data_IF_541729114855
#
_entry.id   IF_541729114855
#
_cell.length_a   1.000
_cell.length_b   1.000
_cell.length_c   1.000
_cell.angle_alpha   90.00
_cell.angle_beta   90.00
_cell.angle_gamma   90.00
#
_symmetry.space_group_name_H-M   'P 1'
#
loop_
_entity.id
_entity.type
_entity.pdbx_description
1 polymer ?
#
# COMPACT_ATOMS: atom_id res chain seq x y z
N UNK A 1 -5.22 -1.28 -26.49
CA UNK A 1 -3.78 -1.35 -25.67
C UNK A 1 -3.89 -1.19 -24.68
N UNK A 2 -3.56 -1.88 -23.48
CA UNK A 2 -3.77 -1.33 -21.72
C UNK A 2 -2.03 -0.66 -21.83
N UNK A 3 -2.28 0.41 -20.67
CA UNK A 3 -0.81 1.29 -20.85
C UNK A 3 -0.10 1.03 -20.00
N UNK A 4 0.19 -0.43 -19.27
CA UNK A 4 0.84 -1.19 -18.18
C UNK A 4 0.09 -1.23 -17.03
N UNK A 5 -1.37 -0.89 -16.48
CA UNK A 5 -2.28 -0.55 -15.73
C UNK A 5 -2.94 -1.51 -15.61
N UNK A 6 -3.69 -1.83 -14.39
CA UNK A 6 -4.97 -2.68 -14.07
C UNK A 6 -5.89 -1.48 -13.48
N UNK A 7 -6.88 -1.14 -14.37
CA UNK A 7 -7.69 -0.35 -13.52
C UNK A 7 -8.99 -1.21 -12.81
N UNK A 8 -8.85 -0.30 -10.90
CA UNK A 8 -10.41 -1.35 -10.67
C UNK A 8 -10.99 -0.21 -10.22
N UNK A 9 -12.57 0.28 -10.62
CA UNK A 9 -13.22 0.85 -9.79
C UNK A 9 -12.94 2.53 -9.78
N UNK A 10 -12.38 2.69 -11.22
CA UNK A 10 -11.95 3.99 -11.71
C UNK A 10 -10.48 4.66 -11.42
N UNK A 11 -9.57 3.86 -10.80
CA UNK A 11 -8.31 4.17 -10.21
C UNK A 11 -7.44 3.24 -10.87
N UNK A 12 -6.17 3.42 -11.10
CA UNK A 12 -5.18 2.77 -11.84
C UNK A 12 -4.36 1.82 -10.94
N UNK A 13 -3.86 0.70 -10.79
CA UNK A 13 -2.85 -0.50 -10.02
C UNK A 13 -1.61 -0.12 -10.94
N UNK A 14 -0.54 -0.57 -10.40
CA UNK A 14 0.57 -1.69 -10.91
C UNK A 14 0.11 -2.70 -11.60
N UNK A 15 0.07 -3.27 -12.76
CA UNK A 15 -0.53 -5.12 -13.34
C UNK A 15 0.87 -6.04 -12.76
N UNK A 16 1.66 -5.98 -12.18
CA UNK A 16 2.48 -6.59 -11.45
C UNK A 16 1.98 -6.35 -10.20
N UNK A 17 1.26 -8.76 -9.33
CA UNK A 17 1.29 -8.64 -8.13
C UNK A 17 -0.29 -8.00 -7.74
N UNK A 18 -0.98 -7.63 -8.48
CA UNK A 18 -2.09 -6.81 -8.69
C UNK A 18 -2.98 -7.76 -9.64
N UNK A 19 -3.98 -8.79 -9.03
CA UNK A 19 -5.43 -9.11 -9.69
C UNK A 19 -6.25 -7.79 -9.82
N UNK A 20 -7.44 -8.13 -10.67
CA UNK A 20 -8.96 -7.90 -10.85
C UNK A 20 -9.80 -8.36 -9.20
N UNK A 21 -9.62 -9.89 -9.60
CA UNK A 21 -10.02 -10.74 -8.04
C UNK A 21 -9.25 -10.53 -6.87
N UNK A 22 -7.98 -10.38 -6.97
CA UNK A 22 -7.43 -9.95 -5.55
C UNK A 22 -7.78 -8.66 -5.38
N UNK A 23 -8.23 -7.06 -6.24
CA UNK A 23 -8.44 -6.36 -5.53
C UNK A 23 -9.56 -6.38 -4.90
N UNK A 24 -10.89 -7.01 -5.50
CA UNK A 24 -12.08 -7.18 -5.61
C UNK A 24 -12.31 -8.09 -4.26
N UNK A 25 -11.61 -8.92 -3.78
CA UNK A 25 -11.48 -9.72 -2.78
C UNK A 25 -10.71 -8.80 -1.52
N UNK A 26 -9.86 -8.39 -1.30
CA UNK A 26 -9.46 -7.49 -0.68
C UNK A 26 -10.06 -6.39 -0.18
N UNK A 27 -11.60 -6.10 -1.30
CA UNK A 27 -12.64 -4.87 -0.82
C UNK A 27 -13.59 -4.82 -0.15
N UNK A 28 -13.86 -6.83 -1.03
CA UNK A 28 -15.12 -7.35 -0.23
C UNK A 28 -15.53 -8.72 0.79
N UNK A 29 -13.85 -9.57 0.52
CA UNK A 29 -14.12 -10.51 1.74
C UNK A 29 -13.10 -10.91 2.43
N UNK A 30 -11.88 -9.68 2.78
CA UNK A 30 -10.79 -9.87 3.64
C UNK A 30 -11.90 -9.16 4.36
N UNK A 31 -11.16 -10.16 6.07
CA UNK A 31 -11.86 -10.06 7.22
C UNK A 31 -10.37 -9.75 8.40
N UNK A 32 -10.79 -7.94 8.51
CA UNK A 32 -10.13 -7.61 9.70
C UNK A 32 -10.79 -8.26 10.65
N UNK A 33 -9.22 -8.78 11.86
CA UNK A 33 -9.41 -8.99 12.61
C UNK A 33 -9.47 -7.95 13.74
N UNK A 34 -10.55 -8.12 15.09
CA UNK A 34 -10.20 -6.87 16.34
C UNK A 34 -8.88 -6.56 16.68
N UNK A 35 -7.61 -7.52 16.38
CA UNK A 35 -6.51 -7.16 16.92
C UNK A 35 -5.54 -6.69 15.72
N UNK A 36 -5.88 -6.96 14.68
CA UNK A 36 -5.17 -5.75 13.48
C UNK A 36 -4.69 -4.62 14.11
N UNK A 37 -2.93 -4.49 13.16
CA UNK A 37 -2.78 -3.11 13.01
C UNK A 37 -2.85 -2.99 11.44
N UNK A 38 -3.33 -1.78 10.63
CA UNK A 38 -3.40 -1.25 9.53
C UNK A 38 -2.49 0.18 9.61
N UNK A 39 -1.54 0.03 8.75
CA UNK A 39 -1.07 1.71 8.77
C UNK A 39 -1.45 1.72 7.14
N UNK A 40 -1.81 2.92 7.11
CA UNK A 40 -2.24 3.60 5.87
C UNK A 40 -2.13 4.40 5.34
N UNK A 41 -1.46 4.78 3.94
CA UNK A 41 -1.18 5.98 3.73
C UNK A 41 -1.16 6.14 1.79
N UNK A 42 -1.09 7.16 1.70
CA UNK A 42 -0.92 7.67 0.43
C UNK A 42 0.29 7.21 -0.31
N UNK A 43 0.78 6.74 -1.32
CA UNK A 43 1.92 5.95 -2.06
C UNK A 43 2.91 7.05 -1.87
N UNK A 44 4.27 6.72 -1.54
CA UNK A 44 5.44 7.42 -0.72
C UNK A 44 5.53 9.09 -0.17
N UNK A 45 3.95 8.62 1.28
CA UNK A 45 4.04 9.37 2.20
C UNK A 45 4.90 8.92 3.89
N UNK A 46 5.87 7.88 3.70
CA UNK A 46 6.56 7.24 4.37
C UNK A 46 6.39 6.24 4.80
N UNK A 47 5.38 5.04 4.22
CA UNK A 47 4.68 4.08 4.38
C UNK A 47 6.15 3.07 4.92
N UNK A 48 7.35 2.74 4.02
CA UNK A 48 8.21 2.30 4.99
C UNK A 48 9.12 2.69 6.20
N UNK A 49 9.28 3.91 6.50
CA UNK A 49 9.56 4.57 7.29
C UNK A 49 8.95 4.11 9.04
N UNK A 50 7.37 4.61 8.71
CA UNK A 50 6.71 4.02 9.93
C UNK A 50 6.36 2.63 9.73
N UNK A 51 6.48 1.64 9.30
CA UNK A 51 6.92 0.35 9.26
C UNK A 51 7.86 -0.17 10.37
N UNK A 52 8.79 0.49 9.96
CA UNK A 52 10.60 0.16 10.42
C UNK A 52 10.09 1.14 11.97
N UNK A 53 9.08 1.76 12.44
CA UNK A 53 9.15 2.24 13.99
C UNK A 53 8.01 1.69 14.33
N UNK A 54 7.20 0.71 13.51
CA UNK A 54 6.00 -0.03 14.43
C UNK A 54 6.68 -1.64 14.34
N UNK A 55 7.48 -2.02 13.94
CA UNK A 55 8.41 -3.13 14.11
C UNK A 55 9.23 -3.17 15.53
N UNK A 56 9.79 -2.39 15.83
CA UNK A 56 10.37 -1.97 16.62
C UNK A 56 9.81 -2.05 17.57
N UNK A 57 8.53 -0.99 17.62
CA UNK A 57 7.32 -0.85 19.14
C UNK A 57 7.39 -1.98 19.17
N UNK A 58 6.89 -3.10 17.75
CA UNK A 58 6.82 -4.36 18.45
C UNK A 58 7.67 -5.45 19.24
N UNK A 59 8.65 -5.05 18.91
CA UNK A 59 9.62 -6.19 19.02
C UNK A 59 10.58 -5.34 20.48
N UNK A 60 10.58 -4.45 21.11
CA UNK A 60 10.60 -3.85 22.36
C UNK A 60 11.47 -3.07 21.80
N UNK A 61 12.70 -2.93 20.44
CA UNK A 61 13.41 -2.26 20.46
C UNK A 61 14.38 -3.30 19.77
N UNK A 62 14.31 -4.82 19.62
CA UNK A 62 15.17 -5.50 19.28
C UNK A 62 15.05 -5.61 17.37
N UNK A 63 16.36 -5.54 17.09
CA UNK A 63 16.68 -5.20 15.47
C UNK A 63 16.36 -6.78 14.74
N UNK A 64 16.52 -7.54 15.51
CA UNK A 64 16.53 -8.59 14.40
C UNK A 64 15.92 -9.26 13.68
N UNK A 65 14.11 -8.90 14.10
CA UNK A 65 13.27 -9.20 12.82
C UNK A 65 13.19 -8.10 11.83
N UNK A 66 13.48 -6.76 11.74
CA UNK A 66 13.88 -5.85 10.71
C UNK A 66 15.00 -6.07 10.09
N UNK A 67 16.17 -6.77 10.39
CA UNK A 67 17.11 -6.94 9.78
C UNK A 67 17.05 -8.79 9.23
N UNK A 68 16.04 -9.28 9.94
CA UNK A 68 16.19 -10.99 8.81
C UNK A 68 14.94 -10.89 8.25
N UNK A 69 14.03 -10.44 8.22
CA UNK A 69 12.35 -10.22 7.13
C UNK A 69 12.59 -8.85 6.20
N UNK A 70 11.88 -8.97 5.04
CA UNK A 70 11.37 -7.79 4.32
C UNK A 70 10.61 -7.25 4.69
N UNK A 71 10.61 -6.18 4.23
CA UNK A 71 9.04 -4.88 4.44
C UNK A 71 8.01 -6.01 4.46
N UNK A 72 7.81 -6.43 3.34
CA UNK A 72 6.64 -6.93 2.45
C UNK A 72 6.00 -8.15 2.90
N UNK A 73 7.38 -8.72 4.19
CA UNK A 73 6.83 -9.99 5.17
C UNK A 73 6.23 -9.12 6.39
N UNK A 74 7.22 -8.11 6.67
CA UNK A 74 6.50 -7.80 7.72
C UNK A 74 5.59 -6.97 7.73
N UNK A 75 4.87 -6.08 7.30
CA UNK A 75 3.75 -5.55 7.26
C UNK A 75 3.37 -5.61 5.60
N UNK A 76 2.80 -6.58 5.23
CA UNK A 76 1.97 -7.07 3.90
C UNK A 76 1.20 -6.04 3.37
N UNK A 77 1.16 -5.91 2.25
CA UNK A 77 -0.08 -5.00 1.57
C UNK A 77 -1.05 -5.98 1.34
N UNK A 78 -2.29 -5.44 1.99
CA UNK A 78 -3.40 -5.96 1.97
C UNK A 78 -3.99 -6.37 0.16
N UNK A 79 -3.46 -5.36 -0.62
CA UNK A 79 -4.33 -5.18 -1.98
C UNK A 79 -3.17 -5.98 -2.81
N UNK A 80 -2.16 -6.49 -2.80
CA UNK A 80 -1.61 -6.81 -3.50
C UNK A 80 -1.97 -8.57 -3.17
N UNK A 81 -1.29 -9.66 -4.23
CA UNK A 81 -2.17 -10.82 -4.58
C UNK A 81 -1.25 -11.36 -3.42
N UNK A 82 0.26 -11.55 -3.26
CA UNK A 82 0.84 -11.96 -2.62
C UNK A 82 0.72 -11.69 -1.45
N UNK A 83 0.63 -10.43 -0.91
CA UNK A 83 0.67 -9.88 0.45
C UNK A 83 -0.73 -10.49 1.15
N UNK A 84 -2.07 -10.36 0.28
CA UNK A 84 -3.46 -10.91 0.52
C UNK A 84 -3.42 -12.35 1.13
N UNK A 85 -2.38 -13.44 0.52
CA UNK A 85 -2.13 -14.28 0.81
C UNK A 85 -1.53 -14.58 2.18
N UNK A 86 -0.33 -13.83 2.18
CA UNK A 86 0.39 -14.39 3.31
C UNK A 86 0.00 -13.99 4.47
N UNK A 87 -1.32 -12.52 4.31
CA UNK A 87 -2.23 -12.34 5.46
C UNK A 87 -3.08 -13.32 6.20
N UNK A 88 -3.86 -14.02 5.10
CA UNK A 88 -4.93 -14.64 5.37
C UNK A 88 -4.04 -16.44 6.08
N UNK A 89 -2.73 -16.58 5.85
CA UNK A 89 -2.11 -17.86 6.86
C UNK A 89 -1.55 -17.39 8.14
N UNK A 90 -1.59 -16.09 7.91
CA UNK A 90 -1.18 -15.24 9.92
C UNK A 90 -1.93 -15.44 11.04
N UNK A 91 -1.46 -16.19 12.00
CA UNK A 91 -2.70 -16.45 13.20
C UNK A 91 -1.57 -14.80 13.92
N UNK A 92 -2.85 -14.34 14.92
CA UNK A 92 -2.23 -13.28 15.85
C UNK A 92 -2.60 -12.32 15.27
N UNK A 93 -2.10 -11.21 16.51
CA UNK A 93 -2.06 -9.88 15.68
C UNK A 93 -1.25 -9.58 14.62
N UNK A 94 -1.89 -8.80 13.78
CA UNK A 94 -1.33 -8.85 12.20
C UNK A 94 -0.80 -7.16 12.16
N UNK A 95 0.31 -6.77 11.71
CA UNK A 95 0.62 -5.51 11.04
C UNK A 95 0.48 -5.98 9.59
N UNK A 96 -0.72 -4.79 9.05
CA UNK A 96 -0.33 -4.40 8.10
C UNK A 96 -0.27 -2.97 7.28
N UNK A 97 -0.30 -3.41 5.79
CA UNK A 97 -0.27 -2.13 5.56
C UNK A 97 -0.99 -2.07 3.89
N UNK A 98 -1.74 -0.48 3.78
CA UNK A 98 -2.59 -0.79 2.50
C UNK A 98 -2.30 1.25 2.03
N UNK A 99 -2.84 1.11 0.52
CA UNK A 99 -2.96 2.75 -0.15
C UNK A 99 -3.90 2.72 -0.17
N UNK A 100 -5.37 1.61 -0.14
CA UNK A 100 -6.15 1.92 -0.90
C UNK A 100 -7.14 2.75 -0.12
N UNK A 101 -7.83 4.02 -0.79
CA UNK A 101 -8.62 4.99 -0.68
C UNK A 101 -9.52 4.57 0.26
N UNK A 102 -10.46 4.78 1.26
CA UNK A 102 -11.52 4.62 1.98
C UNK A 102 -12.66 4.03 1.56
N UNK A 103 -13.23 4.47 0.04
CA UNK A 103 -13.79 3.67 -0.48
C UNK A 103 -14.42 2.17 -1.27
N UNK A 104 -12.41 2.06 -0.93
CA UNK A 104 -12.20 0.19 -1.67
C UNK A 104 -11.90 -0.09 -0.21
N UNK A 105 -11.89 0.28 0.74
CA UNK A 105 -11.04 -0.08 2.18
C UNK A 105 -11.68 -1.18 2.37
N UNK A 106 -11.99 -2.63 3.28
CA UNK A 106 -12.01 -4.05 3.43
C UNK A 106 -13.21 -3.41 4.54
N UNK A 107 -14.52 -3.70 4.06
CA UNK A 107 -15.62 -3.46 4.69
C UNK A 107 -15.79 -4.09 5.81
N UNK A 108 -15.32 -5.16 6.47
CA UNK A 108 -15.04 -5.83 7.70
C UNK A 108 -14.28 -4.77 8.92
N UNK A 109 -13.39 -3.77 7.63
CA UNK A 109 -12.98 -2.67 8.94
C UNK A 109 -13.45 -1.85 10.09
N UNK A 110 -15.16 -1.32 9.31
CA UNK A 110 -15.90 -0.70 9.81
C UNK A 110 -16.28 -1.28 10.60
N UNK A 111 -16.78 -2.46 11.22
CA UNK A 111 -17.10 -3.23 12.18
C UNK A 111 -16.86 -3.56 12.76
N UNK A 112 -15.33 -3.75 13.03
CA UNK A 112 -13.83 -4.42 13.47
C UNK A 112 -13.52 -3.09 14.62
N UNK A 113 -12.70 -4.08 15.51
CA UNK A 113 -11.99 -3.04 16.78
C UNK A 113 -10.49 -2.74 16.04
N UNK A 114 -10.23 -2.96 15.23
CA UNK A 114 -8.50 -2.81 14.40
C UNK A 114 -8.36 -1.23 15.01
N UNK A 115 -6.98 -1.44 14.61
CA UNK A 115 -6.36 -0.17 14.72
C UNK A 115 -6.04 0.22 13.83
N UNK A 116 -6.20 2.03 13.01
CA UNK A 116 -5.36 2.43 11.76
C UNK A 116 -4.36 3.60 12.21
N UNK A 117 -3.26 3.26 11.63
CA UNK A 117 -2.48 4.72 11.43
C UNK A 117 -2.60 4.86 10.29
N UNK A 118 -2.66 5.92 9.90
CA UNK A 118 -2.82 7.19 8.82
C UNK A 118 -1.70 7.90 8.82
N UNK A 119 -1.02 7.71 7.90
CA UNK A 119 -0.13 8.83 7.68
C UNK A 119 0.03 9.50 6.35
N UNK A 120 0.20 11.05 6.41
CA UNK A 120 0.32 11.87 5.32
C UNK A 120 1.44 12.72 5.73
N UNK A 121 1.55 13.08 3.77
CA UNK A 121 2.84 14.01 3.92
C UNK A 121 2.34 14.98 2.81
N UNK A 122 3.02 16.10 2.92
CA UNK A 122 2.69 17.40 2.16
C UNK A 122 2.61 16.76 0.46
N UNK A 123 1.59 17.17 -0.24
CA UNK A 123 1.62 16.30 -1.57
C UNK A 123 2.27 16.88 -2.52
N UNK A 124 3.23 18.43 -2.32
CA UNK A 124 4.46 18.38 -3.12
C UNK A 124 5.67 17.39 -2.95
N UNK A 125 5.81 17.54 -1.89
CA UNK A 125 7.03 16.35 -1.39
C UNK A 125 6.66 15.01 -1.82
N UNK A 126 5.28 14.56 -2.02
CA UNK A 126 5.01 13.07 -2.19
C UNK A 126 4.89 13.10 -3.75
N UNK A 127 4.79 14.31 -4.37
CA UNK A 127 4.72 14.25 -5.88
C UNK A 127 6.11 14.03 -6.17
N UNK A 128 6.90 15.28 -6.16
CA UNK A 128 8.85 14.87 -6.34
C UNK A 128 8.99 13.27 -5.66
N UNK A 129 8.60 12.66 -5.09
CA UNK A 129 9.42 11.67 -4.61
C UNK A 129 9.14 10.92 -5.02
N UNK A 130 7.24 10.53 -5.84
CA UNK A 130 6.65 9.82 -6.51
C UNK A 130 7.49 9.54 -8.15
N UNK A 131 7.63 11.06 -8.21
CA UNK A 131 8.03 11.37 -9.98
C UNK A 131 9.54 10.14 -9.89
N UNK A 132 10.41 10.66 -9.13
CA UNK A 132 12.20 9.58 -9.27
C UNK A 132 11.72 8.40 -8.99
N UNK A 133 11.23 8.06 -8.06
CA UNK A 133 10.67 6.70 -7.59
C UNK A 133 10.08 5.94 -8.91
N UNK A 134 9.05 6.23 -9.71
CA UNK A 134 8.30 5.98 -10.63
C UNK A 134 9.06 6.05 -11.96
N UNK A 135 9.84 6.74 -12.33
CA UNK A 135 11.04 6.97 -13.48
C UNK A 135 12.15 5.84 -13.09
N UNK A 136 12.58 5.38 -11.50
CA UNK A 136 13.51 4.32 -11.88
C UNK A 136 12.84 2.97 -11.78
N UNK A 137 11.71 2.65 -11.53
CA UNK A 137 11.16 1.53 -11.60
C UNK A 137 10.73 0.72 -13.13
N UNK A 138 10.41 -0.64 -13.08
CA UNK A 138 9.82 -1.51 -14.04
C UNK A 138 8.22 -1.52 -14.15
N UNK A 139 7.99 -1.29 -12.91
CA UNK A 139 6.51 -1.18 -12.27
C UNK A 139 5.72 -0.83 -13.35
N UNK A 140 5.49 0.67 -14.19
CA UNK A 140 4.62 1.32 -14.45
C UNK A 140 5.33 2.23 -15.66
N UNK A 141 4.04 2.63 -16.05
CA UNK A 141 4.56 3.78 -17.61
C UNK A 141 5.09 4.78 -16.79
N UNK A 142 6.73 5.07 -16.83
CA UNK A 142 7.46 6.14 -16.56
C UNK A 142 6.95 7.38 -17.51
N UNK A 143 6.95 8.52 -16.65
CA UNK A 143 6.59 9.94 -17.14
C UNK A 143 8.27 10.54 -17.81
N UNK A 144 7.87 11.32 -19.52
CA UNK A 144 9.06 11.59 -20.08
C UNK A 144 9.54 12.74 -19.83
N UNK A 145 8.92 13.54 -18.54
CA UNK A 145 9.17 14.95 -17.82
C UNK A 145 8.59 14.66 -16.34
N UNK A 146 9.08 16.03 -15.77
CA UNK A 146 8.23 16.17 -14.22
C UNK A 146 7.35 17.02 -14.57
N UNK A 147 7.32 17.69 -15.73
CA UNK A 147 5.67 18.23 -16.03
C UNK A 147 4.33 17.56 -16.36
N UNK A 148 4.79 16.39 -17.14
CA UNK A 148 4.10 15.34 -17.56
C UNK A 148 3.39 14.86 -16.27
N UNK A 149 4.45 14.27 -15.28
CA UNK A 149 4.27 13.54 -13.94
C UNK A 149 3.39 14.66 -13.25
N UNK A 150 4.03 16.05 -13.35
CA UNK A 150 2.75 17.15 -12.34
C UNK A 150 1.39 17.04 -12.89
N UNK A 151 1.09 16.99 -14.69
CA UNK A 151 -0.33 17.06 -14.76
C UNK A 151 -1.01 15.86 -14.36
N UNK A 152 -0.52 14.54 -14.51
CA UNK A 152 -0.90 13.29 -14.19
C UNK A 152 -1.19 13.12 -12.27
N UNK A 153 -0.40 13.86 -11.60
CA UNK A 153 -0.63 13.57 -10.53
C UNK A 153 -1.40 14.52 -10.37
N UNK A 154 -1.86 15.94 -10.29
CA UNK A 154 -3.17 16.78 -10.13
C UNK A 154 -4.64 15.66 -10.88
N UNK A 155 -4.48 15.09 -12.15
CA UNK A 155 -6.12 14.55 -12.09
C UNK A 155 -5.82 13.25 -11.59
N UNK A 156 -5.13 12.50 -10.47
CA UNK A 156 -5.15 11.76 -9.54
C UNK A 156 -4.88 10.55 -10.53
N UNK A 157 -3.98 10.32 -10.90
CA UNK A 157 -3.30 9.24 -11.74
C UNK A 157 -2.05 9.14 -11.29
N UNK A 158 -1.62 9.99 -10.21
CA UNK A 158 -0.23 10.08 -9.57
C UNK A 158 0.36 9.12 -8.72
N UNK A 159 -1.02 7.79 -8.42
CA UNK A 159 -1.23 6.83 -7.48
C UNK A 159 -0.40 5.59 -8.03
N UNK A 160 0.17 5.78 -9.71
CA UNK A 160 0.37 4.50 -10.28
C UNK A 160 0.49 5.31 -11.75
N UNK A 161 1.76 5.61 -11.55
CA UNK A 161 2.87 5.94 -12.80
C UNK A 161 4.06 5.24 -12.80
#
# INVERSE_FOLDING_TARGET
MTDGYLWFEGLPFPSIDYSYEGLKEACTKFVIKDEDTVMVSYPKSGTHWLIEILCLIHSKGDTTWIRSASIWDRAPWLEIDSGNKLLKEREGPRLLASHLPFHLFPKSFFISKAKVIYIMRNPKYVLVSSYYHWSMTKLTKKPESLDQYFQWFLQGHGESL
#
